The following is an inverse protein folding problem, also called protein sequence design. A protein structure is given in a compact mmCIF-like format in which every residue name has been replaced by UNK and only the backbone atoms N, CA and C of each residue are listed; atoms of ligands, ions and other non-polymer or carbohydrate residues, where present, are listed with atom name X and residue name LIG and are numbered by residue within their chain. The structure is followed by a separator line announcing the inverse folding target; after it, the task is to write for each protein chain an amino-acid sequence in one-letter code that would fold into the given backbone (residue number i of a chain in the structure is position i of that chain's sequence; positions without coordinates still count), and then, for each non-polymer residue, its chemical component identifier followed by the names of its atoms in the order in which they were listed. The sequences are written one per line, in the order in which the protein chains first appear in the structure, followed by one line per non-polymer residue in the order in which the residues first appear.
data_IF_299644607615
#
_entry.id   IF_299644607615
#
_cell.length_a   1.000
_cell.length_b   1.000
_cell.length_c   1.000
_cell.angle_alpha   90.00
_cell.angle_beta   90.00
_cell.angle_gamma   90.00
#
_symmetry.space_group_name_H-M   'P 1'
#
loop_
_entity.id
_entity.type
_entity.pdbx_description
1 polymer ?
#
# COMPACT_ATOMS: atom_id res chain seq x y z
N UNK A 1 59.50 -4.51 21.57
CA UNK A 1 58.66 -3.50 20.56
C UNK A 1 58.09 -3.97 19.52
N UNK A 2 57.11 -4.81 19.10
CA UNK A 2 56.93 -5.68 18.67
C UNK A 2 55.54 -5.42 17.71
N UNK A 3 56.17 -5.08 15.98
CA UNK A 3 54.97 -4.55 15.30
C UNK A 3 53.59 -5.08 14.50
N UNK A 4 52.35 -4.93 14.92
CA UNK A 4 51.53 -5.63 14.67
C UNK A 4 51.21 -5.00 13.31
N UNK A 5 51.24 -5.66 12.20
CA UNK A 5 50.86 -5.65 11.30
C UNK A 5 49.17 -6.18 10.68
N UNK A 6 48.61 -5.20 10.50
CA UNK A 6 46.69 -5.56 10.50
C UNK A 6 46.61 -5.85 9.47
N UNK A 7 46.48 -7.50 8.90
CA UNK A 7 45.96 -7.99 7.61
C UNK A 7 44.49 -7.81 7.51
N UNK A 8 44.33 -6.72 6.82
CA UNK A 8 43.01 -6.28 6.77
C UNK A 8 42.21 -7.68 5.21
N UNK A 9 41.85 -8.19 5.99
CA UNK A 9 41.32 -10.05 5.12
C UNK A 9 40.36 -9.11 4.14
N UNK A 10 40.54 -8.89 3.21
CA UNK A 10 39.72 -8.63 1.79
C UNK A 10 38.82 -9.61 1.35
N UNK A 11 37.78 -9.68 1.97
CA UNK A 11 36.76 -10.41 1.70
C UNK A 11 36.48 -10.65 0.24
N UNK A 12 36.95 -11.32 -0.63
CA UNK A 12 36.74 -11.92 -1.77
C UNK A 12 35.33 -11.71 -1.81
N UNK A 13 34.68 -10.83 -2.90
CA UNK A 13 33.24 -11.00 -3.23
C UNK A 13 32.93 -12.46 -3.71
N UNK A 14 32.18 -13.17 -3.43
CA UNK A 14 32.15 -14.48 -4.11
C UNK A 14 30.91 -13.99 -5.13
N UNK A 15 31.25 -14.95 -6.17
CA UNK A 15 30.72 -15.09 -7.42
C UNK A 15 29.13 -15.03 -6.92
N UNK A 16 28.18 -13.59 -7.74
CA UNK A 16 26.54 -13.83 -7.78
C UNK A 16 26.09 -15.26 -7.60
N UNK A 17 25.63 -15.44 -6.79
CA UNK A 17 24.46 -16.63 -6.45
C UNK A 17 23.99 -16.39 -7.77
N UNK A 18 23.72 -18.28 -7.80
CA UNK A 18 22.68 -18.08 -8.94
C UNK A 18 20.90 -17.31 -8.13
N UNK A 19 20.80 -15.93 -9.59
CA UNK A 19 19.44 -15.44 -9.04
C UNK A 19 18.58 -16.55 -8.59
N UNK A 20 18.04 -17.35 -7.97
CA UNK A 20 16.86 -17.93 -7.65
C UNK A 20 15.76 -17.14 -8.45
N UNK A 21 15.32 -17.51 -9.14
CA UNK A 21 14.40 -17.15 -9.82
C UNK A 21 12.94 -17.08 -8.84
N UNK A 22 13.14 -15.81 -8.05
CA UNK A 22 11.47 -16.00 -7.25
C UNK A 22 10.22 -16.48 -8.31
N UNK A 23 9.66 -17.37 -7.12
CA UNK A 23 8.50 -18.24 -7.68
C UNK A 23 7.49 -16.50 -8.76
N UNK A 24 7.18 -17.25 -9.87
CA UNK A 24 6.49 -16.29 -10.66
C UNK A 24 5.24 -15.87 -9.92
N UNK A 25 4.56 -17.17 -9.19
CA UNK A 25 3.48 -16.76 -8.69
C UNK A 25 3.99 -15.64 -7.23
N UNK A 26 5.16 -15.83 -6.10
CA UNK A 26 5.04 -14.44 -5.77
C UNK A 26 5.34 -13.34 -6.07
N UNK A 27 5.85 -12.83 -7.28
CA UNK A 27 5.81 -11.96 -8.19
C UNK A 27 4.44 -11.38 -8.26
N UNK A 28 3.80 -12.22 -9.14
CA UNK A 28 2.44 -11.93 -9.30
C UNK A 28 1.32 -11.67 -8.07
N UNK A 29 1.72 -12.07 -7.02
CA UNK A 29 0.96 -11.85 -5.61
C UNK A 29 1.51 -10.39 -5.34
N UNK A 30 2.86 -9.97 -5.27
CA UNK A 30 2.71 -8.85 -5.28
C UNK A 30 2.63 -7.75 -6.11
N UNK A 31 2.90 -7.67 -7.32
CA UNK A 31 2.38 -7.14 -8.31
C UNK A 31 0.75 -6.41 -8.23
N UNK A 32 -0.07 -8.22 -7.84
CA UNK A 32 -1.25 -7.21 -7.51
C UNK A 32 -2.18 -6.75 -6.40
N UNK A 33 -1.37 -7.24 -5.24
CA UNK A 33 -1.44 -6.59 -4.16
C UNK A 33 -1.15 -5.04 -4.24
N UNK A 34 0.49 -4.33 -4.71
CA UNK A 34 0.76 -3.32 -5.17
C UNK A 34 -0.23 -2.52 -5.69
N UNK A 35 -0.71 -3.19 -7.08
CA UNK A 35 -1.54 -2.71 -7.69
C UNK A 35 -2.95 -2.05 -7.17
N UNK A 36 -3.20 -3.04 -6.31
CA UNK A 36 -4.72 -2.84 -4.97
C UNK A 36 -4.68 -1.69 -4.02
N UNK A 37 -3.11 -1.75 -3.64
CA UNK A 37 -2.77 -0.40 -2.57
C UNK A 37 -2.73 0.65 -3.54
N UNK A 38 -2.58 0.52 -4.71
CA UNK A 38 -2.34 2.07 -5.59
C UNK A 38 -3.74 2.34 -6.11
N UNK A 39 -4.49 1.27 -6.55
CA UNK A 39 -6.38 1.32 -6.84
C UNK A 39 -7.03 2.41 -5.36
N UNK A 40 -6.52 1.79 -4.44
CA UNK A 40 -7.21 1.95 -3.09
C UNK A 40 -6.45 3.46 -2.69
N UNK A 41 -4.94 4.09 -3.00
CA UNK A 41 -4.88 5.77 -3.15
C UNK A 41 -5.76 6.27 -4.23
N UNK A 42 -5.88 6.01 -5.55
CA UNK A 42 -6.27 6.76 -6.28
C UNK A 42 -8.12 7.14 -6.05
N UNK A 43 -8.70 5.83 -5.40
CA UNK A 43 -9.72 6.11 -5.33
C UNK A 43 -10.32 7.10 -3.92
N UNK A 44 -9.06 6.97 -3.10
CA UNK A 44 -9.24 7.76 -2.20
C UNK A 44 -9.03 9.44 -2.74
N UNK A 45 -7.80 9.64 -3.58
CA UNK A 45 -8.10 10.91 -4.22
C UNK A 45 -8.80 11.69 -4.70
N UNK A 46 -9.74 10.11 -5.64
CA UNK A 46 -10.64 10.85 -6.28
C UNK A 46 -11.96 11.02 -5.76
N UNK A 47 -12.25 10.34 -4.50
CA UNK A 47 -13.80 10.59 -3.91
C UNK A 47 -13.07 12.13 -3.08
N UNK A 48 -11.75 12.49 -2.25
CA UNK A 48 -11.38 13.51 -1.65
C UNK A 48 -11.80 14.68 -2.71
N UNK A 49 -10.96 14.74 -4.46
CA UNK A 49 -11.39 15.20 -5.44
C UNK A 49 -12.99 15.94 -5.29
N UNK A 50 -13.98 15.03 -5.63
CA UNK A 50 -15.07 14.93 -6.14
C UNK A 50 -16.18 15.79 -4.67
N UNK A 51 -15.42 15.10 -3.39
CA UNK A 51 -15.68 16.26 -2.49
C UNK A 51 -15.52 17.44 -2.15
N UNK A 52 -14.23 17.98 -2.71
CA UNK A 52 -13.89 19.20 -2.90
C UNK A 52 -14.70 19.85 -3.85
N UNK A 53 -14.47 19.43 -4.92
CA UNK A 53 -15.87 19.98 -6.36
C UNK A 53 -17.05 20.86 -6.03
N UNK A 54 -17.49 19.75 -5.05
CA UNK A 54 -19.02 19.13 -4.90
C UNK A 54 -18.85 20.71 -3.85
N UNK A 55 -18.47 20.77 -2.86
CA UNK A 55 -18.44 22.32 -2.15
C UNK A 55 -18.40 23.45 -2.42
N UNK A 56 -17.55 23.61 -3.46
CA UNK A 56 -17.70 24.81 -4.33
C UNK A 56 -19.01 24.75 -5.62
N UNK A 57 -19.69 23.80 -5.94
CA UNK A 57 -20.68 23.86 -7.03
C UNK A 57 -22.36 23.94 -5.96
N UNK A 58 -23.03 24.73 -6.56
CA UNK A 58 -24.66 25.17 -5.62
C UNK A 58 -25.48 23.90 -5.94
N UNK A 59 -25.26 22.96 -7.08
CA UNK A 59 -25.94 21.54 -6.79
C UNK A 59 -25.16 20.40 -6.96
N UNK A 60 -24.05 20.69 -5.72
CA UNK A 60 -22.87 19.48 -5.70
C UNK A 60 -23.28 17.82 -5.45
N UNK A 61 -24.68 17.79 -5.16
CA UNK A 61 -25.25 16.29 -4.56
C UNK A 61 -25.01 14.98 -5.28
N UNK A 62 -25.02 15.51 -6.75
CA UNK A 62 -23.99 13.94 -7.33
C UNK A 62 -22.88 13.83 -6.98
N UNK A 63 -21.93 15.20 -6.89
CA UNK A 63 -20.49 14.55 -7.01
C UNK A 63 -20.57 14.49 -5.59
N UNK A 64 -21.25 14.37 -4.51
CA UNK A 64 -21.69 13.93 -3.17
C UNK A 64 -21.39 12.46 -3.54
N UNK A 65 -22.44 11.89 -4.01
CA UNK A 65 -22.81 10.81 -4.13
C UNK A 65 -21.62 9.83 -5.10
N UNK A 66 -20.97 10.39 -5.74
CA UNK A 66 -20.03 9.81 -6.54
C UNK A 66 -18.71 9.42 -5.69
N UNK A 67 -18.55 10.95 -4.93
CA UNK A 67 -17.67 10.71 -3.42
C UNK A 67 -18.04 9.12 -2.76
N UNK A 68 -19.07 9.48 -1.88
CA UNK A 68 -19.57 8.17 -1.52
C UNK A 68 -19.00 6.87 -2.26
N UNK A 69 -19.48 6.49 -3.29
CA UNK A 69 -18.79 5.47 -4.27
C UNK A 69 -17.82 5.11 -4.19
N UNK A 70 -17.05 6.29 -4.41
CA UNK A 70 -15.01 5.87 -4.61
C UNK A 70 -14.55 5.75 -3.05
N UNK A 71 -15.03 6.32 -2.21
CA UNK A 71 -15.12 5.82 -0.54
C UNK A 71 -15.17 4.49 -0.47
N UNK A 72 -16.16 3.72 -0.60
CA UNK A 72 -16.34 2.94 -0.49
C UNK A 72 -15.61 2.16 -1.39
N UNK A 73 -15.40 2.02 -2.68
CA UNK A 73 -14.45 1.38 -3.25
C UNK A 73 -13.12 0.94 -2.53
N UNK A 74 -12.44 2.43 -2.10
CA UNK A 74 -11.29 2.39 -1.39
C UNK A 74 -11.69 1.47 -0.10
N UNK A 75 -12.25 1.74 0.22
CA UNK A 75 -12.50 0.74 1.51
C UNK A 75 -12.83 -0.70 1.49
N UNK A 76 -13.31 -1.32 0.37
CA UNK A 76 -13.41 -2.55 -0.28
C UNK A 76 -12.06 -2.96 -0.53
N UNK A 77 -11.03 -2.42 -1.56
CA UNK A 77 -9.74 -2.32 -1.72
C UNK A 77 -8.97 -2.25 -1.14
N UNK A 78 -8.78 -1.40 -0.20
CA UNK A 78 -7.89 -1.17 0.96
C UNK A 78 -8.19 -2.39 2.25
N UNK A 79 -9.75 -2.98 2.28
CA UNK A 79 -9.85 -4.58 3.15
C UNK A 79 -9.05 -5.39 2.34
N UNK A 80 -9.09 -5.74 0.95
CA UNK A 80 -8.58 -6.51 0.03
C UNK A 80 -6.81 -6.20 0.35
N UNK A 81 -6.29 -5.46 0.22
CA UNK A 81 -4.68 -5.01 -0.18
C UNK A 81 -4.44 -5.67 1.70
N UNK A 82 -5.01 -5.00 2.72
CA UNK A 82 -4.79 -5.83 4.21
C UNK A 82 -4.40 -7.38 4.34
N UNK A 83 -5.37 -7.87 3.53
CA UNK A 83 -5.57 -9.39 3.45
C UNK A 83 -4.81 -10.04 2.31
N UNK A 84 -4.26 -9.25 1.57
CA UNK A 84 -3.40 -10.00 0.48
C UNK A 84 -1.66 -9.61 0.97
N UNK A 85 -1.68 -8.74 2.23
CA UNK A 85 0.00 -8.50 2.22
C UNK A 85 0.42 -9.40 3.85
N UNK A 86 -0.34 -10.52 4.05
CA UNK A 86 0.07 -11.06 4.50
C UNK A 86 0.48 -12.33 3.85
N UNK A 87 0.06 -12.56 2.71
CA UNK A 87 -0.03 -13.90 1.48
C UNK A 87 1.25 -13.12 0.81
N UNK A 88 1.45 -11.81 0.40
CA UNK A 88 2.93 -11.85 -0.30
C UNK A 88 4.04 -11.75 0.64
N UNK A 89 4.07 -11.39 2.06
CA UNK A 89 5.06 -11.98 3.16
C UNK A 89 5.47 -13.16 3.06
N UNK A 90 4.15 -14.43 2.62
CA UNK A 90 4.66 -15.78 2.78
C UNK A 90 5.12 -15.93 1.70
N UNK A 91 4.84 -15.25 0.73
CA UNK A 91 5.20 -15.70 -0.75
C UNK A 91 6.58 -15.75 -1.12
N UNK A 92 7.04 -14.58 -0.41
CA UNK A 92 8.72 -13.95 -0.71
C UNK A 92 9.43 -14.43 0.29
N UNK A 93 10.97 -14.91 -0.10
CA UNK A 93 11.95 -15.03 0.76
C UNK A 93 12.49 -13.83 1.36
N UNK A 94 12.49 -12.57 0.61
CA UNK A 94 12.58 -11.36 1.23
C UNK A 94 11.67 -10.22 1.59
N UNK A 95 11.42 -10.17 2.93
CA UNK A 95 10.55 -9.24 2.87
C UNK A 95 10.67 -7.76 2.22
N UNK A 96 9.46 -7.37 2.35
CA UNK A 96 9.82 -5.97 1.63
C UNK A 96 10.26 -4.71 2.65
N UNK A 97 10.60 -3.77 2.02
CA UNK A 97 11.06 -2.72 3.14
C UNK A 97 9.79 -2.37 4.47
N UNK A 98 10.26 -2.16 5.71
CA UNK A 98 9.46 -1.93 6.56
C UNK A 98 8.57 -0.47 6.33
N UNK A 99 8.92 0.86 5.70
CA UNK A 99 8.82 1.89 5.34
C UNK A 99 7.30 1.23 4.22
N UNK A 100 7.47 0.69 3.15
CA UNK A 100 6.12 0.75 2.25
C UNK A 100 5.38 -0.12 3.01
N UNK A 101 5.76 -1.19 3.45
CA UNK A 101 4.40 -1.85 4.47
C UNK A 101 3.33 -1.20 5.10
N UNK A 102 4.13 -0.65 6.07
CA UNK A 102 3.80 0.86 7.24
C UNK A 102 2.92 1.29 6.27
N UNK A 103 3.05 2.49 4.92
CA UNK A 103 2.22 3.04 3.93
C UNK A 103 1.24 2.63 3.60
N UNK A 104 1.73 1.22 2.62
CA UNK A 104 0.30 0.75 2.50
C UNK A 104 -0.74 0.08 3.57
N UNK A 105 -0.34 -0.07 4.88
CA UNK A 105 -1.14 -0.45 5.78
C UNK A 105 -2.16 0.92 5.90
N UNK A 106 -1.55 2.16 6.00
CA UNK A 106 -2.06 3.59 6.51
C UNK A 106 -3.04 3.98 5.28
N UNK A 107 -2.68 3.65 4.04
CA UNK A 107 -3.46 3.74 3.20
C UNK A 107 -4.67 3.04 2.96
N UNK A 108 -4.51 1.59 3.56
CA UNK A 108 -5.33 0.39 3.03
C UNK A 108 -6.77 0.81 4.24
N UNK A 109 -5.86 1.09 5.32
CA UNK A 109 -7.20 1.71 6.82
C UNK A 109 -7.85 3.02 6.29
N UNK A 110 -7.21 3.78 6.22
CA UNK A 110 -7.78 5.45 6.03
C UNK A 110 -8.76 5.46 5.38
N UNK A 111 -9.68 4.56 4.47
CA UNK A 111 -10.82 4.60 3.75
C UNK A 111 -11.88 4.09 4.32
N UNK A 112 -11.23 3.22 5.52
CA UNK A 112 -12.20 2.65 6.61
C UNK A 112 -12.85 4.25 7.57
N UNK A 113 -12.08 4.45 7.73
CA UNK A 113 -11.61 5.21 8.63
C UNK A 113 -12.77 6.43 8.43
N UNK A 114 -12.40 6.73 6.94
CA UNK A 114 -12.89 8.25 6.67
C UNK A 114 -14.54 7.57 5.90
N UNK A 115 -14.33 5.93 5.62
CA UNK A 115 -16.08 5.98 5.65
C UNK A 115 -17.10 5.53 6.65
N UNK A 116 -16.18 5.34 7.90
CA UNK A 116 -16.86 5.31 8.94
C UNK A 116 -17.39 6.61 9.54
N UNK A 117 -16.45 7.85 9.71
CA UNK A 117 -16.67 8.82 10.10
C UNK A 117 -17.61 9.66 8.70
N UNK A 118 -18.22 9.40 8.05
CA UNK A 118 -19.30 9.59 6.71
C UNK A 118 -20.43 9.01 7.57
N UNK A 119 -20.50 7.95 7.74
CA UNK A 119 -21.33 7.16 7.83
C UNK A 119 -22.02 7.98 9.35
N UNK A 120 -21.14 7.72 10.16
CA UNK A 120 -21.10 8.40 11.88
C UNK A 120 -21.72 9.95 12.05
N UNK A 121 -21.19 10.76 10.94
CA UNK A 121 -21.93 12.51 10.72
C UNK A 121 -23.06 12.70 10.21
N UNK A 122 -23.50 11.44 9.10
CA UNK A 122 -24.66 11.64 8.57
C UNK A 122 -25.61 11.27 9.48
N UNK A 123 -25.20 10.39 10.50
CA UNK A 123 -26.38 9.87 11.51
C UNK A 123 -26.84 10.89 12.76
N UNK A 124 -26.69 12.49 12.42
CA UNK A 124 -26.81 13.20 13.52
C UNK A 124 -27.18 14.67 12.65
#
# INVERSE_FOLDING_TARGET
MTKRKQKRKQRRAAPSAPVETESQSATAITVFWTTTVLATALSQVAAGAARCVAMLLVDGQRLVLFSNLFLMLAAITGLLALILQPLMRRARSAPPPAAVSRLAVVISLSPMVLLCAVVLLSEK
#
